data_IF_254207880229
#
_entry.id   IF_254207880229
#
_cell.length_a   1.000
_cell.length_b   1.000
_cell.length_c   1.000
_cell.angle_alpha   90.00
_cell.angle_beta   90.00
_cell.angle_gamma   90.00
#
_symmetry.space_group_name_H-M   'P 1'
#
loop_
_entity.id
_entity.type
_entity.pdbx_description
1 polymer ?
#
# COMPACT_ATOMS: atom_id res chain seq x y z
N UNK A 1 -30.68 -33.56 69.91
CA UNK A 1 -29.92 -34.41 69.07
C UNK A 1 -30.29 -33.04 67.63
N UNK A 2 -29.35 -32.29 67.47
CA UNK A 2 -29.36 -31.37 66.90
C UNK A 2 -28.77 -31.70 65.68
N UNK A 3 -29.14 -32.32 64.45
CA UNK A 3 -28.67 -32.43 63.11
C UNK A 3 -28.11 -30.74 62.35
N UNK A 4 -27.03 -30.34 62.12
CA UNK A 4 -26.28 -29.61 61.68
C UNK A 4 -26.52 -30.26 60.22
N UNK A 5 -27.40 -29.32 59.67
CA UNK A 5 -27.45 -29.50 58.11
C UNK A 5 -26.18 -28.16 57.49
N UNK A 6 -25.05 -28.92 56.93
CA UNK A 6 -23.92 -28.06 56.46
C UNK A 6 -24.24 -27.62 55.38
N UNK A 7 -24.81 -26.59 55.27
CA UNK A 7 -25.05 -25.88 53.60
C UNK A 7 -23.91 -25.35 52.99
N UNK A 8 -23.40 -26.35 52.17
CA UNK A 8 -22.25 -25.91 51.37
C UNK A 8 -22.79 -24.06 50.55
N UNK A 9 -22.03 -23.65 51.72
CA UNK A 9 -21.32 -22.20 51.06
C UNK A 9 -19.89 -21.76 50.11
N UNK A 10 -20.80 -22.88 49.09
CA UNK A 10 -19.72 -22.46 48.03
C UNK A 10 -19.87 -22.71 46.94
N UNK A 11 -19.65 -21.82 45.83
CA UNK A 11 -20.15 -21.59 44.42
C UNK A 11 -20.88 -20.77 43.66
N UNK A 12 -21.73 -19.56 44.67
CA UNK A 12 -22.11 -18.34 43.63
C UNK A 12 -20.69 -17.57 43.42
N UNK A 13 -19.24 -16.83 43.98
CA UNK A 13 -18.24 -16.65 43.28
C UNK A 13 -18.21 -17.41 42.00
N UNK A 14 -17.53 -18.65 41.94
CA UNK A 14 -16.94 -18.89 40.96
C UNK A 14 -18.00 -19.45 39.89
N UNK A 15 -19.24 -19.48 39.71
CA UNK A 15 -20.10 -19.43 38.79
C UNK A 15 -20.02 -18.27 38.01
N UNK A 16 -19.57 -17.18 38.10
CA UNK A 16 -19.18 -15.83 37.42
C UNK A 16 -18.07 -15.83 37.00
N UNK A 17 -16.59 -16.20 37.15
CA UNK A 17 -15.61 -15.57 37.24
C UNK A 17 -15.24 -16.26 35.35
N UNK A 18 -16.10 -18.06 35.48
CA UNK A 18 -15.76 -18.51 33.99
C UNK A 18 -16.18 -17.33 33.09
N UNK A 19 -17.36 -17.02 33.21
CA UNK A 19 -17.93 -16.72 32.23
C UNK A 19 -17.75 -15.08 31.54
N UNK A 20 -17.04 -14.22 33.58
CA UNK A 20 -16.33 -13.30 32.69
C UNK A 20 -14.84 -12.81 31.92
N UNK A 21 -13.91 -14.21 32.53
CA UNK A 21 -12.94 -14.82 31.74
C UNK A 21 -12.56 -15.20 30.66
N UNK A 22 -14.56 -15.96 30.09
CA UNK A 22 -14.35 -16.36 28.45
C UNK A 22 -14.44 -14.93 27.67
N UNK A 23 -15.36 -14.35 28.56
CA UNK A 23 -15.92 -12.96 27.29
C UNK A 23 -14.78 -11.93 27.46
N UNK A 24 -13.52 -11.61 27.97
CA UNK A 24 -12.14 -11.02 28.10
C UNK A 24 -11.52 -11.87 26.71
N UNK A 25 -11.64 -13.37 26.79
CA UNK A 25 -10.80 -13.61 25.78
C UNK A 25 -11.50 -13.69 24.55
N UNK A 26 -12.83 -14.05 24.38
CA UNK A 26 -13.85 -13.95 23.02
C UNK A 26 -13.60 -11.82 22.68
N UNK A 27 -13.26 -11.30 23.49
CA UNK A 27 -13.26 -10.01 22.83
C UNK A 27 -11.54 -9.43 22.42
N UNK A 28 -10.62 -10.13 23.40
CA UNK A 28 -9.48 -10.31 23.01
C UNK A 28 -9.15 -10.67 21.43
N UNK A 29 -9.81 -11.85 20.86
CA UNK A 29 -9.33 -12.79 19.55
C UNK A 29 -10.50 -11.67 18.87
N UNK A 30 -11.52 -11.38 18.95
CA UNK A 30 -12.88 -10.64 17.94
C UNK A 30 -11.43 -9.39 17.70
N UNK A 31 -10.46 -8.50 19.00
CA UNK A 31 -10.10 -7.54 18.41
C UNK A 31 -9.00 -7.89 17.75
N UNK A 32 -7.82 -9.36 17.86
CA UNK A 32 -6.65 -9.33 16.70
C UNK A 32 -7.41 -9.68 15.81
N UNK A 33 -8.64 -10.72 15.61
CA UNK A 33 -9.24 -10.38 13.96
C UNK A 33 -9.07 -9.41 13.46
N UNK A 34 -9.98 -8.42 13.80
CA UNK A 34 -10.66 -7.39 13.62
C UNK A 34 -9.27 -6.69 12.75
N UNK A 35 -8.57 -6.26 13.55
CA UNK A 35 -6.96 -5.59 13.39
C UNK A 35 -6.23 -6.29 12.08
N UNK A 36 -6.70 -7.61 12.16
CA UNK A 36 -5.62 -8.40 10.69
C UNK A 36 -6.55 -8.42 9.65
N UNK A 37 -8.38 -8.23 9.85
CA UNK A 37 -8.52 -7.82 8.72
C UNK A 37 -8.99 -7.06 7.87
N UNK A 38 -8.98 -5.85 8.98
CA UNK A 38 -8.79 -4.16 8.50
C UNK A 38 -7.63 -4.51 7.66
N UNK A 39 -6.03 -4.81 8.52
CA UNK A 39 -5.06 -4.71 7.64
C UNK A 39 -5.21 -4.69 5.93
N UNK A 40 -5.77 -6.44 6.24
CA UNK A 40 -5.63 -7.02 4.72
C UNK A 40 -6.67 -6.41 3.89
N UNK A 41 -8.08 -5.90 4.24
CA UNK A 41 -8.81 -4.85 3.42
C UNK A 41 -8.30 -3.95 2.72
N UNK A 42 -7.32 -3.55 3.45
CA UNK A 42 -6.63 -1.84 3.77
C UNK A 42 -5.74 -2.13 2.17
N UNK A 43 -4.96 -3.07 2.84
CA UNK A 43 -3.49 -3.47 1.47
C UNK A 43 -4.51 -3.86 -0.09
N UNK A 44 -5.48 -4.22 0.07
CA UNK A 44 -6.34 -5.27 -1.33
C UNK A 44 -6.91 -3.56 -1.65
N UNK A 45 -7.60 -2.78 -1.05
CA UNK A 45 -8.27 -1.53 -1.21
C UNK A 45 -6.92 -0.95 -1.87
N UNK A 46 -5.98 -0.66 -1.51
CA UNK A 46 -4.63 0.25 -1.82
C UNK A 46 -4.54 -0.63 -3.35
N UNK A 47 -3.75 -1.58 -3.41
CA UNK A 47 -3.81 -2.25 -4.49
C UNK A 47 -4.41 -2.60 -5.89
N UNK A 48 -6.22 -2.49 -4.94
CA UNK A 48 -6.63 -2.14 -6.09
C UNK A 48 -7.02 -0.54 -6.99
N UNK A 49 -6.81 0.43 -6.08
CA UNK A 49 -6.81 1.77 -6.11
C UNK A 49 -5.16 1.89 -7.15
N UNK A 50 -4.05 1.58 -6.60
CA UNK A 50 -2.85 1.62 -7.95
C UNK A 50 -3.08 1.16 -8.97
N UNK A 51 -3.85 0.13 -9.26
CA UNK A 51 -4.09 -0.78 -10.32
C UNK A 51 -4.55 0.39 -11.23
N UNK A 52 -5.96 0.66 -10.51
CA UNK A 52 -6.93 1.59 -11.66
C UNK A 52 -6.45 2.58 -11.63
N UNK A 53 -5.65 3.44 -10.72
CA UNK A 53 -4.65 4.75 -11.35
C UNK A 53 -3.55 4.68 -12.06
N UNK A 54 -3.05 3.30 -11.88
CA UNK A 54 -1.90 3.47 -12.86
C UNK A 54 -2.53 2.53 -14.73
N UNK A 55 -3.53 1.54 -14.85
CA UNK A 55 -3.93 1.59 -15.75
C UNK A 55 -4.91 2.31 -16.56
N UNK A 56 -5.99 3.67 -15.93
CA UNK A 56 -6.05 5.16 -16.28
C UNK A 56 -5.07 6.01 -16.72
N UNK A 57 -3.70 6.48 -16.30
CA UNK A 57 -3.06 7.19 -16.31
C UNK A 57 -1.76 6.28 -17.90
N UNK A 58 -1.74 5.24 -17.63
CA UNK A 58 -0.90 4.47 -18.86
C UNK A 58 -1.83 4.66 -20.38
N UNK A 59 -2.81 4.39 -20.02
CA UNK A 59 -3.81 4.70 -21.39
C UNK A 59 -4.04 5.97 -22.19
N UNK A 60 -3.90 6.85 -20.97
CA UNK A 60 -3.61 8.50 -21.14
C UNK A 60 -2.28 9.16 -21.75
N UNK A 61 -1.13 8.13 -21.94
CA UNK A 61 0.15 8.20 -22.33
C UNK A 61 0.16 7.94 -23.75
N UNK A 62 0.93 8.59 -24.62
CA UNK A 62 1.08 8.74 -26.09
C UNK A 62 2.41 7.52 -26.10
N UNK A 63 2.54 6.90 -26.81
CA UNK A 63 3.58 5.56 -27.22
C UNK A 63 4.78 6.54 -28.22
N UNK A 64 3.79 7.31 -28.32
CA UNK A 64 5.31 8.31 -29.09
C UNK A 64 6.44 9.25 -28.92
N UNK A 65 5.60 9.32 -27.79
CA UNK A 65 6.71 10.46 -26.92
C UNK A 65 7.40 9.41 -26.11
N UNK A 66 7.25 8.34 -25.74
CA UNK A 66 8.07 6.55 -25.49
C UNK A 66 9.26 6.90 -26.31
N UNK A 67 8.75 6.49 -27.88
CA UNK A 67 9.34 5.86 -28.59
C UNK A 67 10.29 7.15 -29.34
N UNK A 68 10.59 8.71 -28.88
CA UNK A 68 11.28 9.50 -29.20
C UNK A 68 12.37 9.91 -27.75
N UNK A 69 12.30 8.94 -26.73
CA UNK A 69 13.12 9.57 -25.60
C UNK A 69 14.09 8.06 -25.53
N UNK A 70 15.62 7.94 -25.26
CA UNK A 70 16.61 6.76 -25.36
C UNK A 70 17.49 7.07 -23.77
N UNK A 71 18.33 7.92 -24.03
CA UNK A 71 18.98 8.75 -23.27
C UNK A 71 19.27 9.65 -22.66
N UNK A 72 20.28 10.11 -22.09
CA UNK A 72 19.72 11.60 -21.42
C UNK A 72 20.27 12.64 -22.17
N UNK A 73 20.36 12.80 -23.75
CA UNK A 73 20.73 13.53 -24.71
C UNK A 73 18.91 14.04 -24.73
N UNK A 74 18.30 13.22 -24.75
CA UNK A 74 16.91 13.68 -25.32
C UNK A 74 16.46 14.06 -24.06
N UNK A 75 16.51 14.86 -22.60
CA UNK A 75 15.84 15.46 -21.41
C UNK A 75 15.91 16.69 -21.71
N UNK A 76 16.23 17.23 -22.75
CA UNK A 76 16.09 18.77 -23.59
C UNK A 76 15.14 18.67 -24.89
N UNK A 77 14.36 17.92 -24.86
CA UNK A 77 13.51 17.26 -26.01
C UNK A 77 11.92 17.86 -25.29
N UNK A 78 11.51 18.93 -25.91
CA UNK A 78 9.90 18.91 -25.65
C UNK A 78 9.09 17.88 -25.73
N UNK A 79 9.02 16.42 -26.19
CA UNK A 79 8.93 15.36 -25.65
C UNK A 79 9.06 14.50 -24.67
N UNK A 80 10.41 15.14 -24.10
CA UNK A 80 10.64 14.33 -22.47
C UNK A 80 9.79 15.73 -21.73
N UNK A 81 10.37 16.57 -21.58
CA UNK A 81 9.37 17.52 -20.47
C UNK A 81 7.99 17.51 -20.58
N UNK A 82 7.14 16.62 -21.90
CA UNK A 82 5.63 16.77 -21.65
C UNK A 82 5.53 15.55 -20.91
N UNK A 83 6.08 14.43 -21.39
CA UNK A 83 6.13 13.07 -20.50
C UNK A 83 6.15 13.59 -19.03
N UNK A 84 7.71 13.98 -18.04
CA UNK A 84 7.59 14.50 -16.75
C UNK A 84 6.52 15.23 -16.61
N UNK A 85 5.81 16.03 -16.90
CA UNK A 85 4.67 16.96 -16.53
C UNK A 85 3.50 16.06 -16.36
N UNK A 86 3.22 15.26 -17.17
CA UNK A 86 2.15 14.01 -17.05
C UNK A 86 2.41 13.14 -15.91
N UNK A 87 3.61 12.56 -15.23
CA UNK A 87 3.80 11.93 -14.62
C UNK A 87 3.87 12.55 -13.55
N UNK A 88 4.22 13.96 -13.26
CA UNK A 88 4.09 14.83 -12.38
C UNK A 88 2.52 14.96 -12.03
N UNK A 89 1.71 15.33 -12.79
CA UNK A 89 0.43 15.26 -12.74
C UNK A 89 -0.32 14.05 -12.25
N UNK A 90 0.29 12.65 -12.53
CA UNK A 90 -0.17 11.38 -12.20
C UNK A 90 0.16 11.30 -10.67
N UNK A 91 0.92 11.52 -10.58
CA UNK A 91 1.38 11.53 -8.93
C UNK A 91 0.92 12.28 -8.03
N UNK A 92 -0.13 13.60 -8.35
CA UNK A 92 -0.53 14.55 -7.48
C UNK A 92 -2.10 14.44 -7.99
N UNK A 93 -2.22 13.10 -8.19
CA UNK A 93 -3.63 12.31 -8.38
C UNK A 93 -4.20 12.33 -6.80
N UNK A 94 -5.54 12.79 -5.91
CA UNK A 94 -6.01 12.50 -5.05
C UNK A 94 -6.78 11.71 -4.52
N UNK A 95 -6.82 11.23 -3.32
CA UNK A 95 -7.35 9.70 -3.02
C UNK A 95 -5.93 8.31 -2.84
N UNK A 96 -4.97 8.73 -3.04
CA UNK A 96 -3.81 8.05 -2.72
C UNK A 96 -2.27 8.89 -3.04
N UNK A 97 -1.63 8.14 -1.55
CA UNK A 97 -0.42 9.10 -1.33
C UNK A 97 0.83 8.25 -2.83
N UNK A 98 0.76 9.04 -3.63
CA UNK A 98 1.79 8.10 -4.93
C UNK A 98 3.35 9.03 -4.29
N UNK A 99 4.31 7.84 -4.33
CA UNK A 99 5.37 8.67 -3.78
C UNK A 99 6.36 8.68 -5.62
N UNK A 100 6.74 7.30 -6.33
CA UNK A 100 7.16 7.31 -7.26
C UNK A 100 5.92 7.18 -8.70
N UNK A 101 6.41 7.97 -9.84
CA UNK A 101 5.75 7.87 -10.89
C UNK A 101 6.90 7.39 -12.33
N UNK A 102 6.77 6.36 -12.48
CA UNK A 102 7.99 6.15 -13.85
C UNK A 102 7.34 5.41 -14.86
N UNK A 103 8.50 5.38 -16.04
CA UNK A 103 8.24 4.16 -17.34
C UNK A 103 9.43 3.57 -17.59
N UNK A 104 9.43 2.54 -17.88
CA UNK A 104 10.84 1.35 -17.89
C UNK A 104 10.02 0.88 -19.11
N UNK A 105 11.05 0.96 -19.86
CA UNK A 105 11.09 -0.06 -21.53
C UNK A 105 11.63 -1.56 -21.47
N UNK A 106 11.43 -2.39 -21.84
CA UNK A 106 12.18 -3.58 -22.25
C UNK A 106 13.15 -3.52 -22.68
N UNK A 107 14.38 -4.21 -22.54
CA UNK A 107 16.21 -3.98 -22.89
C UNK A 107 16.09 -5.64 -24.18
N UNK A 108 17.16 -5.73 -24.72
CA UNK A 108 17.46 -7.20 -25.28
C UNK A 108 17.37 -7.84 -23.80
N UNK A 109 18.14 -7.35 -22.67
CA UNK A 109 18.22 -8.51 -21.61
C UNK A 109 16.45 -8.22 -20.58
N UNK A 110 15.98 -10.12 -20.67
CA UNK A 110 14.81 -9.85 -20.31
C UNK A 110 14.94 -9.23 -18.66
N UNK A 111 16.16 -9.57 -17.89
CA UNK A 111 16.32 -9.12 -16.67
C UNK A 111 16.51 -7.79 -16.42
N UNK A 112 16.56 -7.03 -17.48
CA UNK A 112 16.86 -5.15 -17.17
C UNK A 112 16.43 -4.67 -18.10
N UNK A 113 15.95 -3.76 -17.40
CA UNK A 113 14.90 -3.23 -17.66
C UNK A 113 15.32 -1.49 -17.65
N UNK A 114 15.09 -0.30 -18.80
CA UNK A 114 15.32 0.88 -18.87
C UNK A 114 14.42 1.94 -18.71
N UNK A 115 14.74 3.42 -17.72
CA UNK A 115 13.97 4.14 -17.56
C UNK A 115 14.12 5.15 -19.13
N UNK A 116 12.56 5.45 -18.68
CA UNK A 116 12.77 6.32 -19.49
C UNK A 116 11.98 7.59 -19.58
N UNK A 117 11.34 8.25 -18.27
CA UNK A 117 11.08 9.14 -17.51
C UNK A 117 10.90 8.73 -16.22
N UNK A 118 11.36 9.82 -15.33
CA UNK A 118 10.50 9.83 -13.85
C UNK A 118 10.34 11.17 -13.89
N UNK A 119 9.06 11.12 -12.83
CA UNK A 119 8.41 12.49 -12.58
C UNK A 119 9.70 13.53 -11.89
N UNK A 120 9.99 12.85 -11.39
CA UNK A 120 11.53 13.42 -10.43
C UNK A 120 12.71 14.08 -11.54
N UNK A 121 12.90 13.80 -12.70
CA UNK A 121 14.17 13.70 -13.80
C UNK A 121 14.23 14.95 -14.20
N UNK A 122 12.88 16.39 -13.69
CA UNK A 122 13.64 17.30 -14.37
C UNK A 122 13.58 18.27 -13.03
N UNK A 123 13.41 17.73 -11.84
CA UNK A 123 13.83 18.51 -10.48
C UNK A 123 15.15 18.97 -10.31
N UNK A 124 15.10 20.29 -9.45
CA UNK A 124 16.56 20.41 -8.80
C UNK A 124 17.12 19.54 -8.04
N UNK A 125 18.40 19.52 -7.45
CA UNK A 125 18.74 18.80 -6.26
C UNK A 125 18.31 19.41 -5.33
N UNK A 126 18.30 20.93 -4.85
CA UNK A 126 17.30 21.46 -3.30
C UNK A 126 15.71 20.90 -4.10
N UNK A 127 14.94 20.46 -4.63
CA UNK A 127 13.63 20.03 -4.78
C UNK A 127 13.69 18.41 -4.61
N UNK A 128 14.86 17.88 -4.94
CA UNK A 128 15.30 16.20 -4.54
C UNK A 128 15.28 16.16 -2.95
N UNK A 129 16.19 17.03 -2.67
CA UNK A 129 16.17 16.63 -0.86
C UNK A 129 14.76 17.09 -0.18
N UNK A 130 13.80 16.36 0.19
CA UNK A 130 12.48 16.05 1.06
C UNK A 130 12.45 16.35 1.61
N UNK A 131 13.56 15.64 2.52
CA UNK A 131 13.73 15.69 3.89
C UNK A 131 14.63 17.21 4.54
N UNK A 132 14.79 17.60 3.57
CA UNK A 132 15.79 19.06 4.02
C UNK A 132 17.12 18.74 4.90
N UNK A 133 18.04 17.86 4.22
CA UNK A 133 19.28 17.53 5.11
C UNK A 133 20.05 18.13 4.53
N UNK A 134 20.53 18.52 2.84
CA UNK A 134 21.07 19.19 2.28
C UNK A 134 21.95 18.14 1.59
N UNK A 135 21.91 17.11 1.83
CA UNK A 135 22.24 16.06 0.37
C UNK A 135 20.87 15.61 -0.01
N UNK A 136 20.73 14.84 -1.64
CA UNK A 136 20.29 14.24 -1.82
C UNK A 136 20.66 12.49 -1.42
N UNK A 137 19.95 12.11 -1.26
CA UNK A 137 20.03 10.53 -0.28
C UNK A 137 19.74 9.55 -2.03
N UNK A 138 20.14 8.31 -1.41
CA UNK A 138 19.60 7.21 -3.00
C UNK A 138 18.19 7.15 -2.92
N UNK A 139 17.19 7.40 -2.06
CA UNK A 139 15.65 7.26 -1.57
C UNK A 139 14.94 8.60 -2.71
N UNK A 140 16.14 9.54 -2.53
CA UNK A 140 15.38 11.21 -3.22
C UNK A 140 16.32 11.22 -4.80
N UNK A 141 17.14 10.45 -5.28
CA UNK A 141 18.10 10.55 -6.48
C UNK A 141 17.04 10.20 -7.87
N UNK A 142 16.66 11.04 -8.71
CA UNK A 142 15.44 10.65 -9.49
C UNK A 142 16.67 9.94 -10.29
N UNK A 143 15.69 8.83 -11.71
CA UNK A 143 16.31 7.82 -12.28
C UNK A 143 16.44 8.77 -13.89
N UNK A 144 17.01 8.65 -15.12
CA UNK A 144 17.23 9.25 -15.99
C UNK A 144 16.88 8.50 -17.01
N UNK A 145 16.30 8.78 -18.15
CA UNK A 145 16.61 8.18 -19.24
C UNK A 145 17.98 7.35 -20.16
N UNK A 146 17.77 6.34 -19.77
CA UNK A 146 18.95 5.09 -19.78
C UNK A 146 19.34 4.94 -18.91
N UNK A 147 19.22 4.56 -18.06
CA UNK A 147 19.27 4.35 -16.86
C UNK A 147 18.88 2.87 -16.67
N UNK A 148 19.59 1.68 -16.52
CA UNK A 148 19.26 0.66 -16.18
C UNK A 148 18.53 0.21 -14.85
N UNK A 149 17.66 -0.57 -14.71
CA UNK A 149 16.76 -1.36 -13.66
C UNK A 149 16.99 -2.76 -13.74
N UNK A 150 17.57 -3.48 -12.72
CA UNK A 150 17.34 -4.99 -12.65
C UNK A 150 16.25 -5.43 -12.12
N UNK A 151 15.58 -6.57 -12.68
CA UNK A 151 14.23 -6.86 -12.33
C UNK A 151 14.24 -8.10 -11.53
N UNK A 152 15.29 -8.79 -11.51
CA UNK A 152 15.82 -10.01 -10.65
C UNK A 152 14.42 -10.53 -9.71
N UNK A 153 14.32 -9.29 -8.96
CA UNK A 153 13.32 -9.47 -7.88
C UNK A 153 12.05 -9.06 -7.58
N UNK A 154 11.90 -8.56 -9.05
CA UNK A 154 10.19 -8.28 -9.27
C UNK A 154 9.67 -9.41 -10.14
N UNK A 155 9.02 -10.13 -9.65
CA UNK A 155 8.10 -10.81 -10.45
C UNK A 155 6.83 -10.14 -11.07
N UNK A 156 6.41 -8.90 -10.50
CA UNK A 156 5.27 -8.75 -11.27
C UNK A 156 6.03 -8.14 -12.38
N UNK A 157 6.97 -7.26 -12.32
CA UNK A 157 7.20 -6.47 -13.53
C UNK A 157 8.23 -7.67 -15.02
N UNK A 158 8.81 -8.92 -14.05
CA UNK A 158 8.94 -10.27 -15.14
C UNK A 158 7.98 -10.84 -16.53
N UNK A 159 6.88 -11.17 -15.27
CA UNK A 159 6.07 -11.99 -15.80
C UNK A 159 4.72 -11.21 -16.05
N UNK A 160 4.25 -10.17 -15.90
CA UNK A 160 2.89 -9.63 -15.94
C UNK A 160 2.93 -8.19 -16.37
N UNK A 161 3.94 -6.79 -15.91
CA UNK A 161 3.29 -6.20 -16.00
C UNK A 161 3.11 -5.42 -17.58
N UNK A 162 3.95 -6.04 -18.31
CA UNK A 162 4.23 -5.73 -20.00
C UNK A 162 2.87 -6.22 -20.63
N UNK A 163 2.19 -7.17 -19.91
CA UNK A 163 1.08 -8.30 -20.50
C UNK A 163 -0.40 -7.26 -20.23
N UNK A 164 -0.44 -7.37 -18.90
CA UNK A 164 -1.53 -6.63 -18.14
C UNK A 164 -1.38 -5.71 -16.60
N UNK A 165 -2.04 -4.69 -16.86
CA UNK A 165 -2.48 -4.07 -14.97
C UNK A 165 -2.14 -5.23 -14.08
N UNK A 166 -0.98 -5.31 -13.29
CA UNK A 166 -0.68 -5.39 -12.27
C UNK A 166 -0.19 -4.81 -11.08
N UNK A 167 -0.20 -5.35 -9.70
CA UNK A 167 0.69 -5.00 -8.57
C UNK A 167 1.41 -5.95 -8.06
N UNK A 168 2.40 -5.29 -7.00
CA UNK A 168 2.77 -6.54 -6.44
C UNK A 168 2.39 -7.20 -5.55
N UNK A 169 2.39 -8.35 -5.18
CA UNK A 169 1.69 -9.35 -3.96
C UNK A 169 1.84 -8.57 -2.99
N UNK A 170 3.26 -8.48 -2.63
CA UNK A 170 3.46 -7.26 -1.48
C UNK A 170 4.39 -6.63 -1.40
N UNK A 171 5.09 -5.48 -0.23
CA UNK A 171 6.11 -4.65 -0.16
C UNK A 171 7.24 -4.99 -0.52
N UNK A 172 7.80 -4.80 -1.51
CA UNK A 172 9.13 -4.88 -2.07
C UNK A 172 10.51 -3.96 -1.56
N UNK A 173 11.62 -4.30 -1.20
CA UNK A 173 12.74 -3.21 -0.39
C UNK A 173 13.43 -3.29 -2.16
N UNK A 174 13.95 -1.75 -2.57
CA UNK A 174 15.02 -1.42 -3.11
C UNK A 174 15.60 -0.26 -2.78
N UNK A 175 16.23 0.04 -3.92
CA UNK A 175 17.43 1.54 -3.51
C UNK A 175 16.31 2.53 -3.16
N UNK A 176 14.93 2.72 -3.43
CA UNK A 176 14.61 3.83 -3.07
C UNK A 176 13.52 3.38 -2.29
N UNK A 177 13.55 2.44 -1.04
CA UNK A 177 12.80 1.76 -0.39
C UNK A 177 12.13 0.92 -0.18
N UNK A 178 11.15 1.01 0.49
CA UNK A 178 10.28 -0.14 1.00
C UNK A 178 8.80 0.73 0.07
N UNK A 179 8.09 -0.64 -1.26
CA UNK A 179 7.51 -0.16 -1.81
C UNK A 179 6.33 -0.75 -2.23
N UNK A 180 5.31 -0.57 -2.20
CA UNK A 180 4.03 -1.20 -3.17
C UNK A 180 3.65 -0.64 -4.40
N UNK A 181 4.20 -1.13 -5.35
CA UNK A 181 3.75 -0.90 -6.38
C UNK A 181 2.90 -1.64 -7.73
N UNK A 182 2.13 -0.53 -8.50
CA UNK A 182 1.33 -0.95 -9.59
C UNK A 182 1.83 -0.20 -10.82
N UNK A 183 1.21 -1.34 -11.99
CA UNK A 183 1.87 -1.16 -13.04
C UNK A 183 0.85 -1.63 -13.83
N UNK A 184 1.01 -0.64 -15.41
CA UNK A 184 0.16 -0.92 -16.12
C UNK A 184 1.10 -0.88 -17.60
N UNK A 185 0.87 -1.47 -18.68
CA UNK A 185 1.80 -1.46 -20.35
C UNK A 185 0.85 0.08 -20.70
N UNK A 186 1.70 0.46 -21.44
CA UNK A 186 1.50 1.70 -22.83
C UNK A 186 1.52 0.71 -23.62
N UNK A 187 0.23 0.54 -24.30
CA UNK A 187 0.41 0.83 -25.81
C UNK A 187 0.58 1.18 -26.82
N UNK A 188 1.33 0.88 -27.86
CA UNK A 188 1.06 1.81 -29.49
C UNK A 188 -0.26 1.79 -30.09
N UNK A 189 -0.10 2.11 -30.95
CA UNK A 189 -1.52 2.28 -32.11
C UNK A 189 -1.41 1.20 -32.92
N UNK A 190 -0.46 0.22 -32.93
CA UNK A 190 -0.84 -1.49 -33.74
C UNK A 190 -1.13 -2.68 -32.30
N UNK A 191 -1.27 -2.03 -30.66
CA UNK A 191 -1.17 -2.95 -30.03
C UNK A 191 0.27 -4.12 -29.12
N UNK A 192 1.07 -3.01 -30.08
CA UNK A 192 2.51 -3.49 -29.26
C UNK A 192 2.74 -2.97 -27.79
N UNK A 193 3.55 -3.60 -26.87
CA UNK A 193 3.07 -2.72 -25.80
C UNK A 193 4.92 -1.78 -26.04
N UNK A 194 4.77 -0.46 -25.66
CA UNK A 194 5.88 0.34 -25.77
C UNK A 194 6.57 0.17 -24.41
N UNK A 195 5.97 0.18 -23.47
CA UNK A 195 6.64 0.28 -22.07
C UNK A 195 5.73 0.02 -20.84
N UNK A 196 6.04 0.06 -19.85
CA UNK A 196 5.49 0.01 -18.88
C UNK A 196 5.59 1.19 -17.94
N UNK A 197 3.93 1.74 -17.24
CA UNK A 197 4.32 2.45 -16.00
C UNK A 197 4.09 2.12 -14.57
N UNK A 198 4.70 2.37 -13.78
CA UNK A 198 4.76 2.63 -12.08
C UNK A 198 4.84 3.29 -11.73
N UNK A 199 4.04 3.08 -10.81
CA UNK A 199 3.12 3.85 -9.83
C UNK A 199 3.66 3.09 -8.26
N UNK A 200 4.25 3.92 -7.59
CA UNK A 200 4.82 3.31 -6.34
C UNK A 200 4.40 4.23 -5.05
N UNK A 201 4.03 3.22 -3.87
CA UNK A 201 3.78 3.88 -2.15
C UNK A 201 4.44 3.51 -2.01
N UNK A 202 5.22 4.54 -0.61
CA UNK A 202 5.83 4.17 0.69
C UNK A 202 5.22 3.68 1.61
N UNK A 203 6.12 2.82 2.10
CA UNK A 203 5.24 1.75 3.80
C UNK A 203 4.79 2.88 4.75
N UNK A 204 5.65 3.64 5.03
CA UNK A 204 5.29 4.68 5.78
C UNK A 204 4.21 4.99 5.50
N UNK A 205 3.76 5.44 4.34
CA UNK A 205 2.71 6.54 3.66
C UNK A 205 1.25 4.94 4.01
N UNK A 206 1.70 3.70 3.32
CA UNK A 206 0.44 3.16 3.86
C UNK A 206 0.49 2.35 5.43
N UNK A 207 1.00 2.43 6.11
CA UNK A 207 1.27 2.68 7.48
C UNK A 207 0.40 3.79 8.18
N UNK A 208 0.89 5.03 8.03
CA UNK A 208 0.23 6.23 8.38
C UNK A 208 -1.10 5.89 8.09
N UNK A 209 -1.72 5.58 7.21
CA UNK A 209 -3.33 5.78 6.60
C UNK A 209 -3.97 4.68 7.36
N UNK A 210 -3.12 3.16 7.54
CA UNK A 210 -3.65 1.95 8.16
C UNK A 210 -3.99 2.81 9.90
N UNK A 211 -2.57 3.60 10.29
CA UNK A 211 -3.05 3.93 12.17
C UNK A 211 -3.77 4.97 12.36
N UNK A 212 -4.86 5.54 11.08
CA UNK A 212 -5.65 6.55 11.06
C UNK A 212 -7.36 5.46 10.98
N UNK A 213 -6.95 4.59 10.37
CA UNK A 213 -8.05 3.67 10.04
C UNK A 213 -8.47 2.55 11.55
N UNK A 214 -7.49 2.63 11.88
CA UNK A 214 -7.66 1.49 13.84
C UNK A 214 -8.22 2.40 14.70
N UNK A 215 -8.34 3.54 14.75
CA UNK A 215 -8.72 3.77 16.42
C UNK A 215 -10.55 4.03 16.35
N UNK A 216 -11.31 4.21 15.05
CA UNK A 216 -12.61 4.00 14.89
C UNK A 216 -13.35 2.41 15.02
N UNK A 217 -12.57 1.86 14.73
CA UNK A 217 -12.11 0.02 14.47
C UNK A 217 -12.44 -0.20 15.90
N UNK A 218 -11.53 0.14 16.68
CA UNK A 218 -11.20 0.22 18.37
C UNK A 218 -12.33 0.70 19.38
N UNK A 219 -13.08 1.77 18.91
CA UNK A 219 -13.65 2.29 19.62
C UNK A 219 -14.94 1.48 19.36
N UNK A 220 -15.64 0.72 18.38
CA UNK A 220 -16.96 0.36 18.24
C UNK A 220 -16.67 -0.93 18.55
N UNK A 221 -15.21 -2.09 18.66
CA UNK A 221 -15.11 -3.18 19.55
C UNK A 221 -15.55 -2.91 21.11
N UNK A 222 -14.82 -1.65 21.72
CA UNK A 222 -14.74 -0.93 22.65
C UNK A 222 -16.41 -1.39 23.17
N UNK A 223 -17.01 -0.18 22.58
CA UNK A 223 -18.54 -0.46 22.91
C UNK A 223 -19.22 -1.30 22.80
N UNK A 224 -18.67 -2.26 21.34
CA UNK A 224 -19.72 -3.37 21.47
C UNK A 224 -19.50 -4.46 22.76
N UNK A 225 -18.13 -4.41 23.54
CA UNK A 225 -17.88 -5.15 24.66
C UNK A 225 -18.08 -4.85 25.82
N UNK A 226 -18.38 -3.07 26.07
CA UNK A 226 -18.88 -2.54 27.29
C UNK A 226 -20.38 -2.97 26.78
N UNK A 227 -21.27 -2.77 26.14
CA UNK A 227 -22.87 -3.16 25.72
C UNK A 227 -23.00 -4.82 26.41
N UNK A 228 -22.06 -5.58 25.97
CA UNK A 228 -22.08 -7.00 26.15
C UNK A 228 -21.73 -7.57 28.10
N UNK A 229 -20.66 -6.45 28.64
CA UNK A 229 -20.79 -7.10 29.65
C UNK A 229 -21.88 -6.25 31.14
N UNK A 230 -22.54 -5.29 30.14
CA UNK A 230 -23.87 -4.70 30.61
C UNK A 230 -25.07 -5.68 30.88
N UNK A 231 -25.00 -6.26 29.49
CA UNK A 231 -26.14 -7.12 29.62
C UNK A 231 -26.23 -8.21 30.41
N UNK A 232 -24.47 -8.73 30.67
CA UNK A 232 -24.12 -10.15 31.30
C UNK A 232 -24.50 -9.98 32.76
N UNK A 233 -23.61 -8.46 33.53
CA UNK A 233 -24.25 -7.56 34.30
C UNK A 233 -26.02 -7.64 34.50
N UNK A 234 -26.78 -6.78 33.92
CA UNK A 234 -27.76 -6.57 34.37
C UNK A 234 -28.76 -8.40 34.15
N UNK A 235 -28.60 -9.31 33.32
CA UNK A 235 -29.23 -10.34 33.72
C UNK A 235 -28.80 -11.39 35.12
N UNK A 236 -27.69 -11.02 35.31
CA UNK A 236 -27.29 -11.60 36.90
C UNK A 236 -27.32 -10.77 37.61
N UNK A 237 -27.77 -9.73 37.87
CA UNK A 237 -28.91 -9.16 38.88
C UNK A 237 -30.38 -9.75 38.77
N UNK A 238 -31.04 -9.99 37.96
CA UNK A 238 -32.30 -10.38 37.64
C UNK A 238 -33.06 -11.79 38.00
N UNK A 239 -31.72 -12.78 37.75
CA UNK A 239 -31.52 -13.61 38.09
C UNK A 239 -31.66 -14.05 40.09
N UNK A 240 -30.88 -12.87 40.40
CA UNK A 240 -31.12 -12.95 41.83
C UNK A 240 -32.12 -12.29 42.80
#
# INVERSE_FOLDING_TARGET
>A
MKIMSSESKHTTGQVWVIPIAASYVCIAVLCITSIVWVRSEWKVQIKNTLLAVASSAASQIDAELIDAIHDRSDMHTSAFQELVRRLEAIRETKGISIRYVYILRQTDDPMMLQFVADADSLRSTAELDVNNNGEVDMTEEASYPGDTYDITENPALQLYAFHQPITDEDFTIDQWGRLLSGYAPIYRSNGEVAAVLGIDIESEVFRAQLERALPPTLLIIIVSAGLMLFCISSYSIIRR
#
